data_IF_724994209221
#
_entry.id   IF_724994209221
#
_cell.length_a   1.000
_cell.length_b   1.000
_cell.length_c   1.000
_cell.angle_alpha   90.00
_cell.angle_beta   90.00
_cell.angle_gamma   90.00
#
_symmetry.space_group_name_H-M   'P 1'
#
loop_
_entity.id
_entity.type
_entity.pdbx_description
1 polymer ?
#
# COMPACT_ATOMS: atom_id res chain seq x y z
N UNK A 1 31.37 -11.58 13.28
CA UNK A 1 29.77 -11.03 13.95
C UNK A 1 29.60 -10.12 12.81
N UNK A 2 30.12 -10.06 11.41
CA UNK A 2 28.60 -10.64 10.86
C UNK A 2 27.61 -9.99 10.17
N UNK A 3 27.80 -8.58 9.17
CA UNK A 3 26.89 -7.68 8.88
C UNK A 3 25.71 -8.01 9.79
N UNK A 4 25.15 -6.96 10.52
CA UNK A 4 23.52 -6.63 10.26
C UNK A 4 23.19 -5.13 9.84
N UNK A 5 23.87 -5.22 8.35
CA UNK A 5 23.29 -4.02 7.24
C UNK A 5 21.38 -4.68 6.99
N UNK A 6 20.68 -3.53 7.41
CA UNK A 6 19.31 -3.46 7.36
C UNK A 6 18.73 -3.78 6.03
N UNK A 7 18.49 -4.64 5.47
CA UNK A 7 17.94 -5.49 3.94
C UNK A 7 17.49 -4.05 3.48
N UNK A 8 17.73 -3.25 2.83
CA UNK A 8 17.51 -1.97 2.08
C UNK A 8 16.68 -2.47 0.51
N UNK A 9 15.05 -2.27 0.52
CA UNK A 9 14.50 -3.07 -0.89
C UNK A 9 13.58 -1.53 -1.09
N UNK A 10 13.84 -1.02 -2.13
CA UNK A 10 12.95 -0.91 -2.75
C UNK A 10 12.03 -0.94 -3.94
N UNK A 11 10.99 -1.59 -3.50
CA UNK A 11 10.18 -2.47 -4.56
C UNK A 11 10.09 -1.27 -5.76
N UNK A 12 10.04 -2.34 -7.26
CA UNK A 12 9.35 -1.30 -8.70
C UNK A 12 8.20 -1.08 -8.62
N UNK A 13 7.20 -0.57 -9.26
CA UNK A 13 6.58 -0.28 -9.67
C UNK A 13 5.76 -1.53 -10.22
N UNK A 14 3.87 -1.81 -9.58
CA UNK A 14 3.28 -2.88 -10.17
C UNK A 14 2.75 -3.17 -11.49
N UNK A 15 2.57 -1.92 -12.08
CA UNK A 15 2.13 -2.01 -13.57
C UNK A 15 2.97 -2.88 -14.61
N UNK A 16 2.60 -3.48 -15.26
CA UNK A 16 3.27 -4.25 -16.10
C UNK A 16 4.09 -3.47 -16.90
N UNK A 17 5.50 -3.91 -17.21
CA UNK A 17 6.43 -3.09 -18.14
C UNK A 17 7.35 -1.79 -17.63
N UNK A 18 6.62 -1.23 -16.52
CA UNK A 18 7.00 -0.20 -15.59
C UNK A 18 8.48 -0.53 -14.86
N UNK A 19 9.34 -0.19 -15.12
CA UNK A 19 10.85 -0.59 -14.13
C UNK A 19 11.21 0.58 -13.33
N UNK A 20 10.29 1.64 -13.20
CA UNK A 20 10.54 2.93 -11.70
C UNK A 20 10.63 2.29 -10.97
N UNK A 21 11.45 2.98 -10.10
CA UNK A 21 11.05 2.75 -8.35
C UNK A 21 9.72 3.33 -7.76
N UNK A 22 9.12 2.20 -7.19
CA UNK A 22 7.81 2.68 -6.36
C UNK A 22 7.87 3.27 -5.34
N UNK A 23 7.20 4.85 -5.35
CA UNK A 23 7.50 5.84 -3.85
C UNK A 23 6.14 5.58 -3.45
N UNK A 24 5.11 5.12 -3.86
CA UNK A 24 3.89 5.08 -3.18
C UNK A 24 2.96 3.83 -3.26
N UNK A 25 2.61 2.94 -1.94
CA UNK A 25 2.14 2.20 -1.98
C UNK A 25 0.33 2.74 -2.29
N UNK A 26 -0.82 1.87 -2.69
CA UNK A 26 -1.95 2.19 -2.70
C UNK A 26 -2.71 1.05 -1.50
N UNK A 27 -3.34 1.58 -0.67
CA UNK A 27 -3.52 0.85 0.37
C UNK A 27 -4.99 1.50 1.25
N UNK A 28 -6.01 0.70 2.42
CA UNK A 28 -6.96 1.25 3.06
C UNK A 28 -6.23 0.54 4.40
N UNK A 29 -6.71 0.94 5.09
CA UNK A 29 -7.13 0.53 6.46
C UNK A 29 -8.07 -0.63 6.39
N UNK A 30 -7.78 -1.32 6.95
CA UNK A 30 -8.80 -2.64 7.08
C UNK A 30 -8.72 -3.34 8.76
N UNK A 31 -9.86 -3.83 9.04
CA UNK A 31 -9.58 -4.24 10.51
C UNK A 31 -11.39 -5.38 11.00
N UNK A 32 -11.20 -6.31 11.77
CA UNK A 32 -11.96 -7.35 12.29
C UNK A 32 -12.73 -6.83 13.64
N UNK A 33 -12.35 -5.80 14.24
CA UNK A 33 -12.58 -5.51 15.70
C UNK A 33 -11.78 -6.54 16.44
N UNK A 34 -10.53 -7.33 16.07
CA UNK A 34 -9.30 -7.78 16.77
C UNK A 34 -8.00 -7.57 16.11
N UNK A 35 -7.53 -7.53 14.92
CA UNK A 35 -6.70 -6.81 14.20
C UNK A 35 -7.01 -6.05 13.17
N UNK A 36 -6.20 -5.13 13.39
CA UNK A 36 -5.90 -3.88 11.93
C UNK A 36 -4.65 -4.09 11.20
N UNK A 37 -4.96 -3.66 9.85
CA UNK A 37 -3.66 -4.18 9.06
C UNK A 37 -3.83 -2.16 7.40
N UNK A 38 -3.03 -3.30 7.16
CA UNK A 38 -3.17 -1.62 6.03
C UNK A 38 -3.23 -3.13 4.40
N UNK A 39 -4.53 -3.11 4.47
CA UNK A 39 -5.23 -3.88 3.03
C UNK A 39 -4.08 -3.28 1.85
N UNK A 40 -2.89 -3.69 1.08
CA UNK A 40 -2.52 -3.48 -0.13
C UNK A 40 -3.64 -3.83 -1.04
N UNK A 41 -3.19 -2.91 -2.20
CA UNK A 41 -3.98 -2.70 -3.31
C UNK A 41 -2.54 -2.22 -4.52
N UNK A 42 -1.80 -2.12 -4.55
CA UNK A 42 -0.31 -2.53 -4.60
C UNK A 42 0.66 -1.26 -4.69
N UNK A 43 2.10 -0.99 -5.72
CA UNK A 43 3.34 -0.20 -5.09
C UNK A 43 3.28 0.41 -6.54
N UNK A 44 3.63 1.34 -6.56
CA UNK A 44 3.51 2.50 -7.73
C UNK A 44 4.62 3.46 -7.87
N UNK A 45 5.04 3.43 -8.56
CA UNK A 45 5.93 4.95 -8.99
C UNK A 45 4.85 6.16 -9.22
N UNK A 46 5.43 7.34 -8.90
CA UNK A 46 4.63 8.67 -9.08
C UNK A 46 3.84 9.08 -10.40
N UNK A 47 4.35 8.68 -11.15
CA UNK A 47 3.39 8.52 -12.41
C UNK A 47 2.01 7.30 -12.33
N UNK A 48 2.43 6.62 -12.26
CA UNK A 48 1.16 5.12 -11.98
C UNK A 48 -0.13 5.58 -10.76
N UNK A 49 0.88 6.11 -9.92
CA UNK A 49 0.37 5.78 -8.72
C UNK A 49 -1.42 6.78 -8.19
N UNK A 50 -1.51 7.99 -9.13
CA UNK A 50 -2.75 8.15 -9.23
C UNK A 50 -4.28 7.59 -10.19
N UNK A 51 -3.17 6.75 -11.34
CA UNK A 51 -4.63 6.16 -11.97
C UNK A 51 -4.90 4.74 -11.16
N UNK A 52 -3.40 3.73 -10.50
CA UNK A 52 -3.94 3.05 -9.66
C UNK A 52 -4.52 3.06 -8.68
N UNK A 53 -4.75 4.63 -7.84
CA UNK A 53 -5.67 4.92 -6.28
C UNK A 53 -6.98 4.89 -7.09
N UNK A 54 -7.57 5.25 -8.41
CA UNK A 54 -9.15 5.44 -8.51
C UNK A 54 -9.37 4.25 -9.32
N UNK A 55 -8.54 3.34 -10.30
CA UNK A 55 -8.74 1.69 -9.88
C UNK A 55 -8.84 0.75 -8.90
N UNK A 56 -7.92 0.84 -7.86
CA UNK A 56 -8.25 0.31 -6.26
C UNK A 56 -9.32 0.95 -6.05
N UNK A 57 -9.92 2.11 -5.85
CA UNK A 57 -11.15 2.49 -5.29
C UNK A 57 -12.14 1.71 -5.59
N UNK A 58 -12.08 1.73 -7.50
CA UNK A 58 -13.20 1.12 -7.93
C UNK A 58 -13.03 -0.34 -7.39
N UNK A 59 -12.09 -1.08 -6.85
CA UNK A 59 -11.97 -2.53 -6.60
C UNK A 59 -12.52 -2.47 -5.38
N UNK A 60 -12.20 -2.13 -4.50
CA UNK A 60 -12.68 -2.03 -3.02
C UNK A 60 -14.16 -1.70 -2.99
N UNK A 61 -14.89 -1.04 -4.15
CA UNK A 61 -16.41 -1.16 -3.84
C UNK A 61 -17.12 -1.96 -4.43
N UNK A 62 -16.51 -3.49 -4.69
CA UNK A 62 -16.98 -4.78 -5.06
C UNK A 62 -16.32 -5.77 -3.90
N UNK A 63 -15.87 -5.21 -2.85
CA UNK A 63 -15.40 -6.05 -1.45
C UNK A 63 -16.28 -6.77 -0.89
N UNK A 64 -16.89 -7.71 -0.67
CA UNK A 64 -17.81 -8.06 0.50
C UNK A 64 -17.48 -8.52 1.72
N UNK A 65 -17.65 -7.53 2.91
CA UNK A 65 -16.78 -7.48 4.00
C UNK A 65 -17.61 -8.72 4.96
N UNK A 66 -17.04 -9.35 5.57
CA UNK A 66 -18.01 -10.10 6.93
C UNK A 66 -18.35 -8.80 7.84
N UNK A 67 -19.05 -9.56 8.78
CA UNK A 67 -19.94 -8.97 9.68
C UNK A 67 -19.81 -8.02 10.78
N UNK A 68 -18.00 -7.77 11.01
CA UNK A 68 -17.32 -6.98 12.00
C UNK A 68 -16.30 -6.71 10.70
N UNK A 69 -15.92 -6.98 9.88
CA UNK A 69 -14.85 -6.35 8.95
C UNK A 69 -15.35 -4.88 8.57
N UNK A 70 -14.18 -3.98 8.34
CA UNK A 70 -14.19 -2.86 7.87
C UNK A 70 -13.04 -2.12 6.85
N UNK A 71 -14.05 -1.40 6.04
CA UNK A 71 -12.50 -0.78 5.17
C UNK A 71 -12.54 0.78 5.22
N UNK A 72 -11.08 1.45 5.81
CA UNK A 72 -11.13 2.77 5.27
C UNK A 72 -10.86 3.11 3.88
N UNK A 73 -10.97 4.41 3.83
CA UNK A 73 -10.82 4.82 2.44
C UNK A 73 -9.28 4.25 1.74
N UNK A 74 -9.52 3.92 -0.01
CA UNK A 74 -8.73 3.83 -0.38
C UNK A 74 -7.70 5.34 -0.44
N UNK A 75 -6.34 5.21 -0.11
CA UNK A 75 -5.41 6.32 0.24
C UNK A 75 -3.95 5.37 -0.44
N UNK A 76 -3.59 7.21 -1.02
CA UNK A 76 -1.44 6.77 -1.03
C UNK A 76 -0.91 6.94 0.18
N UNK A 77 -0.26 5.75 0.12
CA UNK A 77 0.84 6.29 1.66
C UNK A 77 2.45 5.93 0.88
N UNK A 78 3.24 7.57 1.31
CA UNK A 78 4.58 7.26 1.00
C UNK A 78 5.25 6.13 1.12
N UNK A 79 6.16 5.30 0.85
CA UNK A 79 7.11 4.16 0.87
C UNK A 79 8.64 5.16 1.58
N UNK A 80 8.69 4.85 2.44
CA UNK A 80 10.13 5.37 3.01
C UNK A 80 10.80 4.24 3.72
N UNK A 81 11.62 4.72 3.36
CA UNK A 81 13.27 3.59 3.64
C UNK A 81 12.88 3.39 4.89
N UNK A 82 12.74 2.31 5.50
CA UNK A 82 13.21 1.73 6.72
C UNK A 82 12.16 1.85 7.69
N UNK A 83 10.73 2.00 7.16
CA UNK A 83 9.83 1.88 7.67
C UNK A 83 8.99 1.10 7.11
N UNK A 84 8.22 0.53 8.46
CA UNK A 84 7.21 -0.68 7.92
C UNK A 84 5.98 -0.34 7.54
N UNK A 85 5.19 -1.07 6.99
CA UNK A 85 3.66 -0.91 6.95
C UNK A 85 2.93 0.05 7.69
N UNK A 86 2.88 -0.83 8.86
CA UNK A 86 2.07 0.13 10.36
C UNK A 86 2.38 0.92 10.67
N UNK A 87 3.54 1.84 9.97
CA UNK A 87 4.47 2.99 10.18
C UNK A 87 4.30 4.23 9.02
N UNK A 88 3.21 3.58 7.92
CA UNK A 88 3.24 4.54 7.03
C UNK A 88 1.54 5.27 7.23
N UNK A 89 2.10 6.62 6.78
CA UNK A 89 0.85 7.79 6.57
C UNK A 89 0.93 8.20 5.46
N UNK A 90 -1.09 8.24 5.28
CA UNK A 90 -1.50 8.52 4.43
C UNK A 90 -1.49 9.75 3.57
N UNK A 91 -0.75 10.40 2.53
CA UNK A 91 -0.39 11.18 1.51
C UNK A 91 -2.08 12.08 1.41
N UNK A 92 -1.58 13.35 1.36
CA UNK A 92 -3.24 14.07 1.36
C UNK A 92 -2.82 14.45 -0.10
#
# INVERSE_FOLDING_TARGET
>A
MSHDLPYHYTPVCDVEGCDHPARYKVACRWGDGTQNELKNYGVYCAEHAPGELEAARDRQRRIHLGRQEELGPVQLFELVEGRRDAELIPVG
#
